data_IF_881913464234
#
_entry.id   IF_881913464234
#
_cell.length_a   1.000
_cell.length_b   1.000
_cell.length_c   1.000
_cell.angle_alpha   90.00
_cell.angle_beta   90.00
_cell.angle_gamma   90.00
#
_symmetry.space_group_name_H-M   'P 1'
#
loop_
_entity.id
_entity.type
_entity.pdbx_description
1 polymer ?
#
# COMPACT_ATOMS: atom_id res chain seq x y z
N UNK A 1 -2.43 -10.04 -18.91
CA UNK A 1 -2.81 -9.87 -17.17
C UNK A 1 -2.41 -10.98 -16.20
N UNK A 2 -1.61 -9.88 -15.07
CA UNK A 2 -1.10 -10.10 -14.05
C UNK A 2 -2.27 -10.09 -13.28
N UNK A 3 -2.46 -11.09 -12.83
CA UNK A 3 -3.92 -11.10 -12.08
C UNK A 3 -3.48 -11.62 -10.61
N UNK A 4 -4.09 -10.34 -9.42
CA UNK A 4 -3.80 -11.33 -7.73
C UNK A 4 -4.33 -11.90 -7.49
N UNK A 5 -4.19 -12.93 -6.39
CA UNK A 5 -4.77 -14.20 -5.94
C UNK A 5 -6.08 -14.06 -5.93
N UNK A 6 -6.68 -12.73 -5.29
CA UNK A 6 -8.02 -12.44 -5.38
C UNK A 6 -8.84 -13.39 -6.66
N UNK A 7 -8.47 -13.40 -7.36
CA UNK A 7 -9.45 -13.73 -8.74
C UNK A 7 -9.35 -14.70 -9.02
N UNK A 8 -8.07 -15.50 -9.24
CA UNK A 8 -7.79 -17.22 -9.10
C UNK A 8 -8.65 -18.05 -8.82
N UNK A 9 -9.00 -17.99 -7.54
CA UNK A 9 -10.10 -18.85 -6.56
C UNK A 9 -11.25 -18.33 -7.44
N UNK A 10 -11.42 -17.25 -7.70
CA UNK A 10 -13.08 -16.71 -7.86
C UNK A 10 -13.47 -17.37 -9.44
N UNK A 11 -12.27 -17.18 -9.76
CA UNK A 11 -12.77 -17.72 -11.62
C UNK A 11 -12.82 -19.34 -11.72
N UNK A 12 -11.89 -19.83 -10.92
CA UNK A 12 -12.00 -21.70 -10.63
C UNK A 12 -13.86 -21.88 -10.33
N UNK A 13 -14.18 -21.02 -9.23
CA UNK A 13 -15.47 -21.17 -8.68
C UNK A 13 -16.37 -20.73 -9.53
N UNK A 14 -16.61 -19.74 -10.84
CA UNK A 14 -17.38 -19.56 -11.45
C UNK A 14 -16.72 -20.60 -12.51
N UNK A 15 -15.74 -20.57 -13.08
CA UNK A 15 -16.15 -21.87 -14.33
C UNK A 15 -16.62 -22.77 -13.91
N UNK A 16 -16.60 -23.19 -12.78
CA UNK A 16 -17.28 -24.99 -12.23
C UNK A 16 -19.06 -24.51 -12.21
N UNK A 17 -19.45 -23.14 -12.14
CA UNK A 17 -20.73 -22.96 -12.08
C UNK A 17 -21.14 -22.94 -13.23
N UNK A 18 -20.53 -22.22 -14.76
CA UNK A 18 -21.09 -22.46 -15.96
C UNK A 18 -20.72 -24.05 -16.54
N UNK A 19 -19.70 -24.73 -15.92
CA UNK A 19 -19.80 -25.97 -16.27
C UNK A 19 -20.87 -26.52 -16.07
N UNK A 20 -20.95 -26.48 -14.72
CA UNK A 20 -22.83 -27.19 -14.01
C UNK A 20 -23.42 -26.72 -14.96
N UNK A 21 -23.95 -25.73 -15.53
CA UNK A 21 -24.63 -25.15 -15.98
C UNK A 21 -25.16 -25.60 -16.93
N UNK A 22 -23.73 -25.68 -18.17
CA UNK A 22 -23.44 -26.16 -19.53
C UNK A 22 -23.73 -27.79 -19.78
N UNK A 23 -24.07 -28.40 -18.46
CA UNK A 23 -24.34 -29.63 -18.58
C UNK A 23 -23.03 -30.52 -19.03
N UNK A 24 -21.83 -29.78 -18.65
CA UNK A 24 -20.53 -30.56 -19.38
C UNK A 24 -20.19 -32.05 -18.36
N UNK A 25 -20.13 -33.02 -19.17
CA UNK A 25 -19.60 -34.29 -18.77
C UNK A 25 -18.61 -34.74 -19.68
N UNK A 26 -17.92 -36.16 -19.38
CA UNK A 26 -17.09 -37.12 -20.11
C UNK A 26 -15.80 -36.41 -20.89
N UNK A 27 -15.55 -35.00 -20.31
CA UNK A 27 -14.05 -34.81 -21.03
C UNK A 27 -13.48 -34.00 -20.24
N UNK A 28 -11.88 -34.12 -20.37
CA UNK A 28 -10.84 -34.11 -20.11
C UNK A 28 -10.65 -32.56 -19.78
N UNK A 29 -10.52 -32.04 -18.48
CA UNK A 29 -10.36 -31.24 -17.96
C UNK A 29 -8.72 -30.50 -17.54
N UNK A 30 -8.50 -29.91 -18.16
CA UNK A 30 -7.41 -29.09 -17.25
C UNK A 30 -7.42 -27.76 -17.50
N UNK A 31 -6.88 -27.45 -16.16
CA UNK A 31 -6.27 -25.30 -16.23
C UNK A 31 -5.07 -25.31 -16.39
N UNK A 32 -5.18 -23.98 -17.30
CA UNK A 32 -3.67 -23.95 -17.86
C UNK A 32 -3.89 -22.53 -16.30
N UNK A 33 -2.51 -21.89 -16.54
CA UNK A 33 -2.43 -21.06 -15.62
C UNK A 33 -1.35 -20.14 -16.01
N UNK A 34 -1.20 -19.08 -16.33
CA UNK A 34 -0.34 -17.84 -16.91
C UNK A 34 -0.39 -16.73 -16.34
N UNK A 35 0.88 -16.25 -16.14
CA UNK A 35 1.11 -14.95 -15.40
C UNK A 35 1.51 -13.96 -16.18
N UNK A 36 1.30 -14.09 -17.52
CA UNK A 36 1.64 -12.88 -18.32
C UNK A 36 0.48 -13.53 -19.96
N UNK A 37 0.26 -12.24 -20.58
CA UNK A 37 0.18 -12.86 -21.99
C UNK A 37 0.63 -12.62 -22.85
N UNK A 38 1.89 -13.36 -22.85
CA UNK A 38 3.09 -13.43 -23.87
C UNK A 38 3.44 -14.66 -24.38
N UNK A 39 3.91 -15.04 -25.67
CA UNK A 39 3.57 -16.02 -26.68
C UNK A 39 4.47 -17.42 -25.65
N UNK A 40 5.41 -17.14 -24.98
CA UNK A 40 6.52 -17.71 -24.23
C UNK A 40 5.05 -18.16 -22.71
N UNK A 41 4.80 -17.68 -22.02
CA UNK A 41 4.13 -18.14 -21.11
C UNK A 41 2.79 -18.61 -21.44
N UNK A 42 2.24 -18.53 -22.25
CA UNK A 42 1.38 -18.98 -22.88
C UNK A 42 1.22 -20.41 -23.62
N UNK A 43 2.21 -20.45 -24.20
CA UNK A 43 2.68 -21.83 -24.48
C UNK A 43 3.30 -22.72 -23.40
N UNK A 44 3.93 -22.23 -22.50
CA UNK A 44 4.95 -23.05 -20.98
C UNK A 44 3.40 -23.44 -20.51
N UNK A 45 2.59 -22.18 -20.00
CA UNK A 45 0.98 -22.69 -19.48
C UNK A 45 -0.05 -23.94 -19.85
N UNK A 46 0.25 -23.83 -21.13
CA UNK A 46 -0.75 -25.24 -21.86
C UNK A 46 -0.04 -26.21 -21.79
N UNK A 47 1.29 -26.42 -22.18
CA UNK A 47 2.35 -27.33 -21.82
C UNK A 47 2.07 -28.06 -20.26
N UNK A 48 2.48 -27.27 -19.78
CA UNK A 48 1.98 -27.48 -17.50
C UNK A 48 1.15 -27.56 -17.37
N UNK A 49 -0.16 -27.49 -18.27
CA UNK A 49 -1.91 -26.71 -17.61
C UNK A 49 -1.82 -28.68 -16.71
N UNK A 50 -2.45 -28.46 -15.52
CA UNK A 50 -2.71 -29.62 -14.59
C UNK A 50 -4.40 -30.16 -14.54
N UNK A 51 -4.36 -31.46 -14.40
CA UNK A 51 -5.75 -31.48 -14.13
C UNK A 51 -6.41 -31.04 -13.34
N UNK A 52 -7.68 -30.65 -13.56
CA UNK A 52 -8.96 -29.59 -12.91
C UNK A 52 -8.92 -29.88 -11.81
N UNK A 53 -9.02 -31.35 -11.13
CA UNK A 53 -9.04 -32.03 -9.46
C UNK A 53 -7.82 -31.36 -8.66
N UNK A 54 -6.86 -31.11 -9.32
CA UNK A 54 -5.75 -30.20 -8.27
C UNK A 54 -6.10 -29.07 -7.93
N UNK A 55 -7.26 -28.01 -8.62
CA UNK A 55 -7.92 -26.87 -7.75
C UNK A 55 -9.35 -26.92 -7.18
N UNK A 56 -9.99 -28.40 -6.41
CA UNK A 56 -11.01 -28.63 -5.89
C UNK A 56 -10.54 -27.70 -4.46
N UNK A 57 -9.61 -27.66 -3.57
CA UNK A 57 -9.63 -26.51 -2.57
C UNK A 57 -9.85 -25.06 -2.63
N UNK A 58 -9.03 -25.07 -3.94
CA UNK A 58 -9.14 -23.43 -4.43
C UNK A 58 -10.74 -23.31 -4.44
N UNK A 59 -11.25 -23.83 -5.62
CA UNK A 59 -12.64 -23.69 -5.56
C UNK A 59 -13.73 -24.10 -4.26
N UNK A 60 -13.63 -24.50 -3.35
CA UNK A 60 -13.91 -25.16 -2.41
C UNK A 60 -13.89 -23.39 -1.32
N UNK A 61 -12.77 -23.13 -1.66
CA UNK A 61 -12.31 -21.99 -0.47
C UNK A 61 -13.14 -20.67 -0.95
N UNK A 62 -13.67 -21.01 -2.46
CA UNK A 62 -14.48 -19.42 -3.07
C UNK A 62 -15.70 -19.37 -2.71
N UNK A 63 -15.98 -20.55 -2.68
CA UNK A 63 -17.39 -21.39 -2.60
C UNK A 63 -17.94 -21.33 -1.60
N UNK A 64 -17.14 -21.29 -0.37
CA UNK A 64 -17.11 -21.19 1.18
C UNK A 64 -17.37 -19.81 1.48
N UNK A 65 -16.50 -18.64 0.96
CA UNK A 65 -16.54 -17.59 0.80
C UNK A 65 -17.52 -16.83 0.57
N UNK A 66 -18.00 -17.20 -0.88
CA UNK A 66 -19.02 -16.63 -1.18
C UNK A 66 -20.51 -16.69 -0.39
N UNK A 67 -20.28 -18.12 0.27
CA UNK A 67 -21.99 -18.48 1.24
C UNK A 67 -21.33 -17.80 2.42
N UNK A 68 -20.50 -17.70 3.25
CA UNK A 68 -20.29 -17.34 4.07
C UNK A 68 -20.66 -15.57 4.47
N UNK A 69 -20.19 -14.65 2.89
CA UNK A 69 -20.35 -13.47 2.43
C UNK A 69 -21.93 -13.09 2.63
N UNK A 70 -22.80 -13.97 1.66
CA UNK A 70 -24.28 -13.65 1.37
C UNK A 70 -25.21 -14.25 3.13
N UNK A 71 -24.66 -15.28 3.45
CA UNK A 71 -25.43 -15.28 4.78
C UNK A 71 -25.44 -14.70 5.91
N UNK A 72 -23.76 -14.14 6.08
CA UNK A 72 -23.64 -13.14 7.32
C UNK A 72 -24.53 -11.70 6.88
N UNK A 73 -23.92 -11.64 5.55
CA UNK A 73 -24.36 -10.23 4.65
C UNK A 73 -26.17 -9.96 5.13
N UNK A 74 -26.53 -10.69 4.93
CA UNK A 74 -28.30 -10.65 4.41
C UNK A 74 -28.61 -10.66 5.64
N UNK A 75 -28.14 -11.47 6.86
CA UNK A 75 -28.72 -11.70 7.90
C UNK A 75 -28.79 -10.82 9.19
N UNK A 76 -27.39 -10.37 9.01
CA UNK A 76 -26.52 -9.16 9.83
C UNK A 76 -27.00 -7.98 9.16
N UNK A 77 -27.38 -7.62 8.20
CA UNK A 77 -28.04 -6.19 7.03
C UNK A 77 -29.47 -6.32 7.95
N UNK A 78 -30.23 -6.90 7.32
CA UNK A 78 -31.48 -7.49 7.93
C UNK A 78 -31.80 -7.29 9.64
N UNK A 79 -30.90 -8.19 10.39
CA UNK A 79 -31.12 -7.71 11.80
C UNK A 79 -31.10 -6.11 12.01
N UNK A 80 -30.06 -5.52 11.75
CA UNK A 80 -29.12 -4.05 12.19
C UNK A 80 -29.83 -3.29 11.70
N UNK A 81 -30.59 -3.30 10.32
CA UNK A 81 -31.20 -2.64 9.69
C UNK A 81 -32.65 -2.01 10.42
N UNK A 82 -33.58 -3.50 10.95
CA UNK A 82 -34.54 -3.89 11.75
C UNK A 82 -34.55 -3.12 13.08
N UNK A 83 -33.38 -3.17 13.87
CA UNK A 83 -32.93 -2.82 14.97
C UNK A 83 -33.01 -1.50 15.55
N UNK A 84 -31.91 -1.24 14.27
CA UNK A 84 -31.31 0.17 14.47
C UNK A 84 -31.66 1.13 13.48
N UNK A 85 -32.15 0.76 12.33
CA UNK A 85 -32.09 1.83 11.28
C UNK A 85 -33.14 2.58 11.16
N UNK A 86 -33.82 2.63 12.38
CA UNK A 86 -35.12 4.02 12.45
C UNK A 86 -34.09 4.95 12.82
N UNK A 87 -33.50 4.60 13.86
CA UNK A 87 -33.10 5.87 14.90
C UNK A 87 -31.44 6.62 14.23
N UNK A 88 -31.25 5.94 13.33
CA UNK A 88 -29.95 6.38 12.50
C UNK A 88 -30.53 7.04 11.50
N UNK A 89 -31.70 6.45 10.98
CA UNK A 89 -32.56 7.92 10.14
C UNK A 89 -32.72 8.85 11.05
N UNK A 90 -33.50 8.48 12.14
CA UNK A 90 -33.84 9.90 12.76
C UNK A 90 -32.93 11.08 13.18
N UNK A 91 -31.51 10.63 13.53
CA UNK A 91 -30.54 10.62 13.73
C UNK A 91 -29.46 11.59 12.45
N UNK A 92 -29.76 11.07 11.28
CA UNK A 92 -28.81 11.86 10.38
C UNK A 92 -30.12 12.42 9.41
N UNK A 93 -31.07 13.10 9.94
CA UNK A 93 -32.32 13.80 8.77
C UNK A 93 -32.61 12.81 7.60
N UNK A 94 -32.58 11.69 7.85
CA UNK A 94 -32.97 10.44 6.45
C UNK A 94 -34.96 9.90 6.81
N UNK A 95 -35.05 9.92 5.89
CA UNK A 95 -36.48 8.99 5.08
C UNK A 95 -35.88 7.34 5.82
N UNK A 96 -34.62 7.20 5.58
CA UNK A 96 -34.48 5.51 4.95
C UNK A 96 -32.86 5.42 5.78
N UNK A 97 -32.47 4.44 6.80
CA UNK A 97 -31.86 3.65 7.02
C UNK A 97 -31.65 2.60 6.57
N UNK A 98 -29.94 2.17 6.02
CA UNK A 98 -29.86 0.79 5.64
C UNK A 98 -28.69 0.70 6.26
N UNK A 99 -28.45 -0.63 7.68
CA UNK A 99 -26.75 -0.64 7.92
C UNK A 99 -27.07 -2.06 7.38
N UNK A 100 -26.16 -1.86 6.37
CA UNK A 100 -25.43 -3.20 5.61
C UNK A 100 -23.59 -3.43 6.84
N UNK A 101 -23.84 -4.87 6.61
CA UNK A 101 -22.52 -5.81 7.35
C UNK A 101 -22.12 -5.96 5.95
N UNK A 102 -20.88 -6.29 5.79
CA UNK A 102 -19.96 -7.42 4.89
C UNK A 102 -18.83 -7.31 6.15
N UNK A 103 -17.84 -7.95 5.58
CA UNK A 103 -16.80 -8.43 5.71
C UNK A 103 -15.55 -7.19 5.80
N UNK A 104 -15.53 -6.75 4.87
CA UNK A 104 -14.44 -5.87 4.59
C UNK A 104 -14.87 -4.51 5.44
N UNK A 105 -15.88 -3.72 4.64
CA UNK A 105 -16.68 -2.28 5.13
C UNK A 105 -16.85 -2.44 7.06
N UNK A 106 -17.38 -3.56 7.10
CA UNK A 106 -17.33 -3.54 8.82
C UNK A 106 -15.67 -3.91 9.28
N UNK A 107 -15.07 -4.35 9.11
CA UNK A 107 -13.77 -4.17 9.83
C UNK A 107 -13.15 -2.83 9.30
N UNK A 108 -13.63 -2.12 8.32
CA UNK A 108 -12.80 -0.56 7.87
C UNK A 108 -13.49 0.51 8.93
N UNK A 109 -15.12 0.21 8.98
CA UNK A 109 -15.32 0.98 9.85
C UNK A 109 -15.24 1.05 11.48
N UNK A 110 -15.08 -0.12 11.86
CA UNK A 110 -14.61 -0.34 13.17
C UNK A 110 -13.40 0.21 13.46
N UNK A 111 -12.41 0.24 12.49
CA UNK A 111 -11.16 0.90 12.32
C UNK A 111 -10.90 2.33 12.63
N UNK A 112 -12.14 3.25 11.50
CA UNK A 112 -12.23 4.27 11.70
C UNK A 112 -13.20 4.75 12.80
N UNK A 113 -13.69 3.69 13.34
CA UNK A 113 -14.65 4.46 14.87
C UNK A 113 -13.67 4.36 16.18
N UNK A 114 -12.27 3.20 15.87
CA UNK A 114 -11.81 3.25 17.03
C UNK A 114 -10.87 4.48 16.91
N UNK A 115 -10.11 4.46 15.47
CA UNK A 115 -9.11 6.10 15.26
C UNK A 115 -9.86 7.30 16.05
N UNK A 116 -11.09 7.14 15.71
CA UNK A 116 -11.82 8.64 15.99
C UNK A 116 -12.28 8.55 17.58
N UNK A 117 -12.07 7.52 18.19
CA UNK A 117 -12.51 7.74 19.78
C UNK A 117 -10.89 7.91 20.19
N UNK A 118 -9.45 7.13 19.52
CA UNK A 118 -8.65 7.71 20.09
C UNK A 118 -8.06 9.22 20.16
N UNK A 119 -8.44 9.37 18.88
CA UNK A 119 -8.70 11.70 18.19
C UNK A 119 -9.25 12.13 20.09
N UNK A 120 -10.74 11.81 19.61
CA UNK A 120 -11.26 12.12 21.18
C UNK A 120 -10.98 12.29 22.36
N UNK A 121 -10.27 11.24 22.88
CA UNK A 121 -9.60 10.52 23.91
C UNK A 121 -8.03 11.42 23.70
N UNK A 122 -7.44 11.69 23.01
CA UNK A 122 -6.14 12.17 23.14
C UNK A 122 -5.69 13.55 23.60
N UNK A 123 -4.67 13.17 25.13
CA UNK A 123 -4.52 14.25 25.67
C UNK A 123 -3.28 14.67 25.53
N UNK A 124 -3.25 15.94 25.23
CA UNK A 124 -1.70 16.60 24.99
C UNK A 124 -1.27 16.65 25.89
N UNK A 125 0.04 16.06 25.92
CA UNK A 125 0.94 15.70 26.69
C UNK A 125 2.12 16.86 26.45
N UNK A 126 2.68 17.81 26.87
CA UNK A 126 3.68 18.99 26.70
C UNK A 126 5.06 18.23 27.20
N UNK A 127 5.93 18.47 26.27
CA UNK A 127 7.30 18.06 26.26
C UNK A 127 8.29 18.99 26.24
N UNK A 128 9.63 19.44 26.34
CA UNK A 128 10.39 20.32 26.80
C UNK A 128 11.63 19.76 25.91
N UNK A 129 11.92 20.54 25.15
CA UNK A 129 13.17 19.86 24.46
C UNK A 129 14.62 20.74 24.74
N UNK A 130 15.56 20.75 25.06
CA UNK A 130 16.76 21.65 25.22
C UNK A 130 17.55 22.03 23.99
N UNK A 131 17.44 22.84 23.26
CA UNK A 131 18.50 23.48 22.02
C UNK A 131 19.19 24.17 22.42
N UNK A 132 20.42 24.25 21.93
CA UNK A 132 21.47 25.37 21.90
C UNK A 132 21.84 25.23 20.49
N UNK A 133 22.88 27.04 20.27
CA UNK A 133 22.92 27.25 19.42
C UNK A 133 24.43 26.88 19.09
N UNK A 134 25.10 26.33 18.93
CA UNK A 134 26.52 26.46 18.86
C UNK A 134 26.95 26.79 17.49
N UNK A 135 28.46 27.26 17.45
CA UNK A 135 29.37 27.84 16.83
C UNK A 135 30.53 27.03 16.39
N UNK A 136 30.98 26.85 15.56
CA UNK A 136 32.32 26.54 14.80
C UNK A 136 32.40 27.41 13.35
N UNK A 137 33.83 27.40 13.56
CA UNK A 137 34.83 28.38 12.54
C UNK A 137 33.60 29.70 12.76
N UNK A 138 33.24 29.80 11.04
CA UNK A 138 32.20 30.92 10.48
C UNK A 138 30.71 30.18 10.94
N UNK A 139 30.54 29.34 10.97
CA UNK A 139 29.09 28.35 10.63
C UNK A 139 28.52 28.05 12.32
N UNK A 140 27.16 28.69 12.32
CA UNK A 140 26.16 28.49 13.59
C UNK A 140 25.15 27.39 13.00
N UNK A 141 25.21 26.45 13.97
CA UNK A 141 24.03 25.38 13.77
C UNK A 141 23.46 25.20 15.45
N UNK A 142 22.18 24.50 15.37
CA UNK A 142 21.22 24.10 16.63
C UNK A 142 22.01 22.60 16.82
N UNK A 143 22.44 22.30 18.02
CA UNK A 143 22.63 21.36 18.56
C UNK A 143 21.20 20.82 19.76
N UNK A 144 20.84 19.85 19.07
CA UNK A 144 19.39 19.61 19.91
C UNK A 144 20.21 18.41 21.21
N UNK A 145 20.14 18.63 22.62
CA UNK A 145 20.52 17.73 23.70
C UNK A 145 19.83 16.53 23.58
N UNK A 146 20.31 15.58 23.97
CA UNK A 146 19.66 14.07 24.02
C UNK A 146 20.59 13.37 25.19
N UNK A 147 19.81 12.56 26.05
CA UNK A 147 20.34 11.53 27.13
C UNK A 147 21.39 10.91 26.20
N UNK A 148 22.61 10.55 27.33
CA UNK A 148 22.97 9.52 27.12
C UNK A 148 23.16 8.72 28.24
N UNK A 149 23.41 7.19 27.97
CA UNK A 149 24.15 6.45 29.41
C UNK A 149 24.81 7.13 30.40
N UNK A 150 25.87 7.80 29.83
CA UNK A 150 26.39 8.77 31.15
C UNK A 150 25.78 9.64 31.38
N UNK A 151 24.67 10.38 31.32
CA UNK A 151 23.89 11.72 31.50
C UNK A 151 22.80 11.59 32.73
N UNK A 152 23.26 12.32 34.07
CA UNK A 152 22.50 12.58 35.28
C UNK A 152 20.95 11.69 34.86
N UNK A 153 20.26 12.07 33.73
CA UNK A 153 19.16 12.22 33.12
C UNK A 153 18.63 10.97 32.81
N UNK A 154 19.68 9.94 32.77
CA UNK A 154 19.59 8.49 31.82
C UNK A 154 18.35 7.83 32.83
N UNK A 155 17.51 7.10 32.45
CA UNK A 155 16.69 5.76 33.27
C UNK A 155 15.96 6.66 34.02
N UNK A 156 15.97 8.02 34.11
CA UNK A 156 14.62 8.92 35.17
C UNK A 156 13.67 8.99 34.77
N UNK A 157 12.54 9.44 35.30
CA UNK A 157 11.24 9.63 34.81
C UNK A 157 11.18 11.09 34.55
N UNK A 158 12.20 11.49 35.01
CA UNK A 158 11.50 12.88 34.26
C UNK A 158 11.66 13.34 32.52
N UNK A 159 11.98 12.31 31.92
CA UNK A 159 12.11 12.03 30.04
C UNK A 159 10.61 11.55 29.58
N UNK A 160 10.84 12.44 28.49
CA UNK A 160 9.56 11.20 27.84
C UNK A 160 10.14 10.89 26.68
N UNK A 161 11.33 11.06 26.63
CA UNK A 161 11.83 10.76 25.30
C UNK A 161 13.25 10.70 25.51
N UNK A 162 14.59 10.02 24.99
CA UNK A 162 16.02 10.87 24.95
C UNK A 162 15.74 12.28 24.62
N UNK A 163 15.03 13.33 24.26
CA UNK A 163 15.57 14.15 23.82
C UNK A 163 14.90 15.02 24.65
N UNK A 164 13.29 15.18 25.27
CA UNK A 164 12.29 15.41 25.78
C UNK A 164 12.31 15.58 27.09
N UNK A 165 11.89 16.34 28.34
CA UNK A 165 11.78 16.56 29.47
C UNK A 165 10.00 16.89 29.72
N UNK A 166 9.71 15.49 30.63
CA UNK A 166 8.12 16.14 30.80
C UNK A 166 7.63 17.31 31.62
N UNK A 167 8.75 17.89 32.34
CA UNK A 167 8.42 19.23 32.84
C UNK A 167 9.04 20.08 32.73
N UNK A 168 8.91 21.23 32.42
CA UNK A 168 9.79 22.42 32.10
C UNK A 168 10.66 22.93 32.80
N UNK A 169 10.41 22.65 34.41
CA UNK A 169 11.27 22.76 35.16
C UNK A 169 12.56 22.26 35.08
N UNK A 170 12.86 20.84 34.52
CA UNK A 170 13.72 19.95 34.50
C UNK A 170 14.67 20.37 33.41
N UNK A 171 13.82 20.74 32.47
CA UNK A 171 14.30 21.55 30.95
C UNK A 171 15.16 22.83 31.64
N UNK A 172 14.74 23.61 32.29
CA UNK A 172 15.26 25.07 32.61
C UNK A 172 16.60 24.89 33.65
N UNK A 173 16.30 23.45 34.61
CA UNK A 173 17.58 23.36 35.07
C UNK A 173 19.01 22.87 34.73
N UNK A 174 18.15 22.01 33.19
CA UNK A 174 19.67 21.55 32.53
C UNK A 174 20.09 22.64 31.98
N UNK A 175 18.98 23.92 31.19
CA UNK A 175 19.80 24.88 30.38
C UNK A 175 20.15 26.22 31.44
N UNK A 176 20.15 25.97 32.66
CA UNK A 176 21.11 26.56 33.44
C UNK A 176 22.33 26.07 33.63
N UNK A 177 22.38 24.88 34.18
CA UNK A 177 23.54 23.90 34.22
C UNK A 177 24.31 24.14 33.10
N UNK A 178 24.59 24.34 31.55
CA UNK A 178 24.54 24.27 30.50
C UNK A 178 25.14 25.56 30.00
N UNK A 179 24.26 26.32 30.76
CA UNK A 179 24.44 28.06 30.52
C UNK A 179 25.99 28.92 31.25
N UNK A 180 26.09 28.14 32.36
CA UNK A 180 27.06 28.66 33.52
C UNK A 180 28.51 27.88 33.74
N UNK A 181 29.73 28.64 33.09
CA UNK A 181 29.70 29.75 32.22
C UNK A 181 29.52 29.45 30.99
N UNK A 182 29.39 30.56 30.28
CA UNK A 182 29.20 30.91 29.28
C UNK A 182 30.24 31.65 28.49
N UNK A 183 30.58 31.40 26.99
CA UNK A 183 30.26 30.24 26.37
C UNK A 183 30.73 29.14 26.82
N UNK A 184 29.27 28.54 26.63
CA UNK A 184 30.14 26.62 26.93
C UNK A 184 31.05 25.99 26.32
N UNK A 185 32.09 25.28 25.81
CA UNK A 185 32.73 24.68 25.13
C UNK A 185 32.22 23.21 25.05
N UNK A 186 31.47 22.77 23.78
CA UNK A 186 31.37 21.38 23.69
C UNK A 186 32.27 20.54 22.29
N UNK A 187 32.73 19.55 22.92
CA UNK A 187 33.58 18.49 21.80
C UNK A 187 33.04 17.91 20.74
N UNK A 188 33.43 17.93 19.71
CA UNK A 188 32.70 17.11 18.59
C UNK A 188 33.58 15.62 18.87
N UNK A 189 32.69 14.29 19.19
CA UNK A 189 32.75 13.56 19.58
C UNK A 189 32.97 12.15 18.64
N UNK A 190 31.69 12.11 17.89
CA UNK A 190 32.18 11.75 16.74
C UNK A 190 30.97 12.27 15.37
N UNK A 191 31.66 11.96 14.30
CA UNK A 191 30.63 12.67 12.94
C UNK A 191 30.44 11.22 11.89
N UNK A 192 29.45 10.83 12.10
CA UNK A 192 29.11 10.06 10.55
C UNK A 192 28.39 10.34 9.30
N UNK A 193 29.10 10.54 8.88
CA UNK A 193 29.04 10.14 7.06
C UNK A 193 27.94 9.59 6.83
N UNK A 194 26.84 9.26 6.23
CA UNK A 194 26.00 8.04 5.84
C UNK A 194 25.31 8.69 4.32
N UNK A 195 26.17 7.63 3.32
CA UNK A 195 25.51 7.86 1.77
C UNK A 195 24.35 7.05 1.70
N UNK A 196 23.20 7.97 1.54
CA UNK A 196 21.89 7.01 1.62
C UNK A 196 21.59 7.34 0.15
N UNK A 197 21.23 5.87 -0.21
CA UNK A 197 20.59 5.72 -1.77
C UNK A 197 19.11 5.94 -1.62
N UNK A 198 18.27 6.38 -2.60
CA UNK A 198 16.84 6.91 -2.02
C UNK A 198 16.93 6.13 -3.90
N UNK A 199 16.06 4.93 -4.08
CA UNK A 199 15.63 4.02 -4.99
C UNK A 199 14.32 4.74 -5.45
N UNK A 200 14.08 5.03 -6.98
CA UNK A 200 12.58 5.28 -7.72
C UNK A 200 11.75 4.55 -6.84
N UNK A 201 10.70 5.07 -6.96
CA UNK A 201 9.65 3.91 -6.51
C UNK A 201 8.94 2.96 -7.40
N UNK A 202 8.33 1.89 -7.34
CA UNK A 202 7.83 0.76 -7.72
C UNK A 202 6.68 1.17 -8.77
N UNK A 203 6.09 0.11 -9.11
CA UNK A 203 5.19 0.76 -10.35
C UNK A 203 3.74 1.08 -9.62
N UNK A 204 2.83 1.28 -9.92
CA UNK A 204 2.00 1.96 -9.42
C UNK A 204 0.61 0.46 -8.72
N UNK A 205 0.27 0.27 -7.97
CA UNK A 205 -1.07 -0.53 -8.05
C UNK A 205 -2.44 0.48 -8.35
N UNK A 206 -3.35 -0.18 -7.23
CA UNK A 206 -4.60 0.54 -7.76
C UNK A 206 -4.60 1.64 -6.38
N UNK A 207 -3.92 1.17 -5.08
CA UNK A 207 -4.26 1.75 -4.07
C UNK A 207 -3.04 3.48 -4.24
N UNK A 208 -2.46 2.68 -4.64
CA UNK A 208 -1.09 4.03 -4.81
C UNK A 208 -1.63 4.67 -5.88
N UNK A 209 -1.86 4.88 -7.04
CA UNK A 209 -2.27 5.44 -8.10
C UNK A 209 -3.59 6.45 -7.69
N UNK A 210 -4.57 5.65 -7.08
CA UNK A 210 -5.79 6.58 -6.56
C UNK A 210 -4.90 7.86 -5.56
N UNK A 211 -3.96 7.03 -4.57
CA UNK A 211 -3.45 8.15 -3.36
C UNK A 211 -2.42 9.40 -4.00
N UNK A 212 -1.86 9.24 -5.32
CA UNK A 212 -1.31 9.71 -5.74
C UNK A 212 -2.32 10.89 -6.70
N UNK A 213 -3.55 10.09 -7.82
CA UNK A 213 -3.93 11.39 -8.03
C UNK A 213 -5.21 12.01 -7.02
N UNK A 214 -5.53 11.30 -5.93
CA UNK A 214 -6.25 12.60 -5.17
C UNK A 214 -5.38 13.40 -4.43
N UNK A 215 -4.39 13.32 -4.10
CA UNK A 215 -3.17 14.55 -3.96
C UNK A 215 -2.45 15.68 -5.54
N UNK A 216 -2.75 15.19 -6.35
CA UNK A 216 -2.64 15.93 -7.63
C UNK A 216 -3.59 16.51 -7.91
N UNK A 217 -4.48 16.09 -8.04
CA UNK A 217 -6.29 16.31 -9.12
C UNK A 217 -7.13 16.09 -8.36
N UNK A 218 -7.14 15.91 -7.03
CA UNK A 218 -8.09 16.15 -6.20
C UNK A 218 -9.44 15.36 -6.34
N UNK A 219 -8.85 14.28 -7.02
CA UNK A 219 -10.37 13.21 -7.41
C UNK A 219 -10.29 12.38 -6.69
N UNK A 220 -11.90 11.47 -6.41
CA UNK A 220 -11.61 10.97 -5.61
C UNK A 220 -11.24 9.60 -6.04
N UNK A 221 -11.18 8.35 -5.00
CA UNK A 221 -10.67 7.20 -5.43
C UNK A 221 -11.11 6.34 -6.08
N UNK A 222 -13.02 6.72 -6.19
CA UNK A 222 -13.86 5.90 -7.55
C UNK A 222 -13.45 6.87 -8.69
N UNK A 223 -13.86 7.94 -8.65
CA UNK A 223 -13.42 8.25 -9.93
C UNK A 223 -12.03 8.11 -10.65
N UNK A 224 -11.12 8.10 -9.89
CA UNK A 224 -9.93 7.36 -10.46
C UNK A 224 -10.08 6.16 -11.08
N UNK A 225 -10.39 4.90 -10.25
CA UNK A 225 -10.71 3.74 -10.71
C UNK A 225 -11.72 3.62 -12.11
N UNK A 226 -12.50 4.45 -12.01
CA UNK A 226 -13.64 4.62 -13.40
C UNK A 226 -12.34 5.07 -14.66
N UNK A 227 -11.63 5.96 -14.29
CA UNK A 227 -11.06 6.39 -15.28
C UNK A 227 -9.77 5.14 -15.74
N UNK A 228 -9.20 4.34 -14.55
CA UNK A 228 -8.45 3.70 -14.62
C UNK A 228 -8.83 2.33 -15.64
N UNK A 229 -10.04 2.01 -15.45
CA UNK A 229 -11.03 1.00 -16.08
C UNK A 229 -11.26 1.22 -17.45
N UNK A 230 -11.56 2.72 -17.93
CA UNK A 230 -11.62 3.09 -19.70
C UNK A 230 -10.30 2.74 -20.10
N UNK A 231 -9.01 3.44 -19.00
CA UNK A 231 -7.99 3.29 -20.14
C UNK A 231 -7.53 1.39 -20.06
N UNK A 232 -7.88 0.54 -18.98
CA UNK A 232 -8.04 -0.77 -19.23
C UNK A 232 -8.76 -1.13 -20.24
N UNK A 233 -9.99 -0.88 -20.75
CA UNK A 233 -10.84 -1.43 -21.44
C UNK A 233 -9.97 -1.15 -23.29
N UNK A 234 -9.42 0.06 -23.01
CA UNK A 234 -8.59 0.55 -24.45
C UNK A 234 -7.40 -0.05 -24.48
N UNK A 235 -7.11 -0.67 -23.26
CA UNK A 235 -5.58 -1.43 -23.45
C UNK A 235 -4.42 -0.82 -23.28
N UNK A 236 -4.54 0.08 -22.34
CA UNK A 236 -3.18 1.10 -22.50
C UNK A 236 -2.58 0.86 -21.55
N UNK A 237 -3.51 0.39 -19.86
CA UNK A 237 -3.05 -0.27 -18.66
C UNK A 237 -3.48 -1.27 -18.31
N UNK A 238 -2.63 -2.30 -17.78
CA UNK A 238 -2.84 -3.58 -17.04
C UNK A 238 -4.23 -3.61 -16.34
N UNK A 239 -4.65 -4.66 -15.62
CA UNK A 239 -6.01 -4.93 -15.54
C UNK A 239 -6.26 -4.08 -13.58
N UNK A 240 -7.04 -3.02 -13.33
CA UNK A 240 -6.40 -2.47 -12.21
C UNK A 240 -6.35 -2.57 -11.08
N UNK A 241 -7.51 -3.80 -10.62
CA UNK A 241 -7.50 -4.39 -9.19
C UNK A 241 -6.30 -5.32 -8.72
N UNK A 242 -5.01 -4.62 -9.38
CA UNK A 242 -4.18 -5.98 -9.08
C UNK A 242 -2.94 -5.18 -7.84
N UNK A 243 -2.80 -6.27 -6.95
CA UNK A 243 -1.52 -5.58 -5.74
C UNK A 243 0.09 -5.59 -6.32
N UNK A 244 0.50 -6.17 -7.16
CA UNK A 244 1.50 -6.58 -8.45
C UNK A 244 2.08 -4.92 -8.32
N UNK A 245 3.07 -4.67 -7.71
CA UNK A 245 3.92 -3.19 -8.41
C UNK A 245 5.24 -3.48 -9.16
N UNK A 246 5.75 -4.75 -9.70
CA UNK A 246 6.48 -5.29 -10.38
C UNK A 246 6.76 -5.80 -11.74
N UNK A 247 7.29 -6.12 -12.58
CA UNK A 247 7.33 -6.93 -14.10
C UNK A 247 7.34 -7.90 -13.57
N UNK A 248 7.00 -9.41 -14.37
CA UNK A 248 7.02 -10.64 -14.64
C UNK A 248 8.24 -10.54 -15.42
N UNK A 249 9.29 -11.64 -15.16
CA UNK A 249 10.20 -11.33 -16.25
C UNK A 249 10.05 -11.91 -17.59
N UNK A 250 9.24 -12.32 -18.07
CA UNK A 250 8.77 -12.13 -19.38
C UNK A 250 8.46 -11.32 -19.75
N UNK A 251 7.27 -10.06 -18.90
CA UNK A 251 6.82 -8.71 -19.36
C UNK A 251 7.99 -7.64 -19.64
N UNK A 252 9.23 -7.68 -18.46
CA UNK A 252 10.62 -7.19 -18.48
C UNK A 252 11.33 -7.47 -20.10
N UNK A 253 11.53 -8.44 -20.57
CA UNK A 253 12.12 -8.97 -21.97
C UNK A 253 11.58 -8.07 -22.80
N UNK A 254 9.74 -7.76 -22.94
CA UNK A 254 9.07 -7.21 -23.88
C UNK A 254 9.05 -5.74 -23.69
N UNK A 255 9.33 -4.86 -22.33
CA UNK A 255 9.30 -3.26 -22.02
C UNK A 255 9.71 -2.62 -23.02
N UNK A 256 10.65 -2.98 -23.73
CA UNK A 256 11.26 -1.70 -24.75
C UNK A 256 10.09 -1.74 -25.94
N UNK A 257 8.94 -2.62 -26.15
CA UNK A 257 7.70 -2.43 -26.97
C UNK A 257 7.02 -1.29 -26.62
N UNK A 258 6.44 -1.29 -25.12
CA UNK A 258 6.11 -0.89 -24.21
C UNK A 258 6.60 0.75 -24.27
N UNK A 259 7.91 1.01 -23.89
CA UNK A 259 7.88 2.11 -24.30
C UNK A 259 8.49 2.71 -25.82
N UNK A 260 8.47 1.89 -26.74
CA UNK A 260 8.60 2.39 -27.82
C UNK A 260 7.41 3.23 -28.34
N UNK A 261 6.16 2.38 -27.95
CA UNK A 261 4.97 3.09 -28.24
C UNK A 261 4.90 4.61 -27.29
N UNK A 262 5.41 4.47 -26.36
CA UNK A 262 5.19 6.07 -25.51
C UNK A 262 6.18 7.10 -26.48
N UNK A 263 6.91 6.75 -27.55
CA UNK A 263 7.40 8.14 -28.48
C UNK A 263 6.32 8.73 -29.33
N UNK A 264 5.10 8.17 -29.58
CA UNK A 264 3.76 8.85 -29.62
C UNK A 264 3.31 9.43 -28.78
N UNK A 265 3.25 9.80 -27.78
CA UNK A 265 2.69 10.33 -26.63
C UNK A 265 3.65 11.67 -26.37
N UNK A 266 3.80 13.01 -27.04
CA UNK A 266 4.11 14.36 -27.00
C UNK A 266 5.16 14.20 -25.43
N UNK A 267 4.27 13.95 -24.27
CA UNK A 267 4.62 14.19 -22.80
C UNK A 267 5.80 14.18 -22.28
N UNK A 268 6.25 12.66 -23.36
CA UNK A 268 7.26 11.50 -22.91
C UNK A 268 7.89 11.17 -23.72
N UNK A 269 7.34 11.84 -25.11
CA UNK A 269 8.57 11.40 -26.10
C UNK A 269 10.08 11.24 -26.13
N UNK A 270 10.64 12.60 -25.83
CA UNK A 270 12.07 12.58 -25.49
C UNK A 270 12.56 11.70 -24.81
N UNK A 271 11.79 11.42 -23.30
CA UNK A 271 12.14 10.69 -22.47
C UNK A 271 12.10 9.02 -22.71
N UNK A 272 11.16 8.21 -23.66
CA UNK A 272 11.30 7.11 -23.89
C UNK A 272 12.38 6.91 -25.31
N UNK A 273 12.40 8.19 -26.21
CA UNK A 273 13.40 8.13 -27.12
C UNK A 273 14.97 7.62 -26.36
N UNK A 274 14.95 8.14 -25.20
CA UNK A 274 16.72 8.82 -24.57
C UNK A 274 16.93 7.53 -23.84
N UNK A 275 16.09 6.73 -23.01
CA UNK A 275 15.69 4.96 -22.63
C UNK A 275 15.80 4.34 -23.87
N UNK A 276 15.43 4.13 -25.33
CA UNK A 276 16.05 3.48 -25.79
C UNK A 276 17.33 3.50 -26.65
N UNK A 277 17.39 5.19 -26.78
CA UNK A 277 18.66 5.06 -27.56
C UNK A 277 19.90 4.60 -26.41
N UNK A 278 20.06 4.69 -25.21
CA UNK A 278 20.60 4.09 -24.24
C UNK A 278 20.97 2.83 -24.00
N UNK A 279 19.95 2.36 -24.25
CA UNK A 279 19.56 0.84 -23.86
C UNK A 279 19.09 1.22 -22.23
N UNK A 280 18.62 1.62 -21.74
CA UNK A 280 18.42 1.64 -20.06
C UNK A 280 17.70 0.58 -20.23
N UNK A 281 16.29 0.77 -20.35
CA UNK A 281 15.65 -1.04 -20.50
C UNK A 281 16.38 -2.26 -19.90
N UNK A 282 17.93 -2.65 -20.79
CA UNK A 282 18.07 -3.89 -20.66
C UNK A 282 18.67 -4.10 -19.03
N UNK A 283 18.54 -5.01 -18.29
CA UNK A 283 18.83 -5.16 -17.00
C UNK A 283 17.60 -5.20 -16.35
N UNK A 284 16.89 -4.93 -16.51
CA UNK A 284 15.52 -4.60 -15.53
C UNK A 284 14.98 -5.84 -14.61
N UNK A 285 15.36 -7.00 -15.35
CA UNK A 285 15.18 -8.36 -14.97
C UNK A 285 15.81 -8.36 -13.64
N UNK A 286 17.10 -7.88 -13.61
CA UNK A 286 17.65 -7.99 -12.52
C UNK A 286 17.40 -7.21 -11.16
N UNK A 287 16.74 -6.10 -11.10
CA UNK A 287 16.51 -5.41 -10.27
C UNK A 287 15.06 -5.57 -9.68
N UNK A 288 15.24 -4.15 -8.20
CA UNK A 288 13.76 -4.94 -7.56
C UNK A 288 12.92 -4.73 -8.55
N UNK A 289 12.62 -3.92 -10.01
CA UNK A 289 11.50 -3.53 -10.26
C UNK A 289 10.81 -5.38 -11.04
N UNK A 290 11.53 -6.22 -11.03
CA UNK A 290 10.87 -7.40 -11.65
C UNK A 290 11.03 -8.35 -10.67
N UNK A 291 10.02 -9.19 -10.25
CA UNK A 291 9.86 -10.32 -9.46
C UNK A 291 8.32 -11.31 -9.78
N UNK A 292 8.95 -12.45 -10.36
CA UNK A 292 8.09 -13.39 -10.68
C UNK A 292 7.47 -13.57 -9.60
N UNK A 293 7.85 -14.34 -8.27
CA UNK A 293 7.23 -14.68 -7.28
C UNK A 293 5.89 -13.41 -6.69
N UNK A 294 6.37 -12.31 -6.65
CA UNK A 294 5.39 -11.09 -6.13
C UNK A 294 4.19 -10.91 -6.80
N UNK A 295 4.26 -11.65 -8.02
CA UNK A 295 2.88 -11.65 -9.26
C UNK A 295 2.30 -12.57 -8.95
N UNK A 296 2.86 -13.89 -8.73
CA UNK A 296 2.02 -15.25 -8.08
C UNK A 296 1.62 -15.63 -6.56
N UNK A 297 1.93 -14.77 -5.92
CA UNK A 297 1.92 -14.90 -4.41
C UNK A 297 0.73 -13.67 -3.93
#
# INVERSE_FOLDING_TARGET
>A
ESRGLGDVYKRQYIYRLVRQEAGVKGKKERRVWIDSQTEEEILKGINTAKDISEYDNLSDSAYLRAKEDYLMGINFSRVLTLKYGRNIANYLHLDRAVVSVGRVMTCVLGMVVRREREIRSFVKTPFYRVIGQAQADNSTFDAEWRVSDKSMYAGTPYLYKDNGFKERKKAEELVKFLSDPLPAQGVVDSIERKKETKNPPLLYNLAEIQNECSKLFKISPDETLNIIQELYEKKLVTYPRTDARVLSTAVSKEIHKNIGGLRNFPPVKEIAEHILQNNMQKGIEKTRYCNDKAITD
#
